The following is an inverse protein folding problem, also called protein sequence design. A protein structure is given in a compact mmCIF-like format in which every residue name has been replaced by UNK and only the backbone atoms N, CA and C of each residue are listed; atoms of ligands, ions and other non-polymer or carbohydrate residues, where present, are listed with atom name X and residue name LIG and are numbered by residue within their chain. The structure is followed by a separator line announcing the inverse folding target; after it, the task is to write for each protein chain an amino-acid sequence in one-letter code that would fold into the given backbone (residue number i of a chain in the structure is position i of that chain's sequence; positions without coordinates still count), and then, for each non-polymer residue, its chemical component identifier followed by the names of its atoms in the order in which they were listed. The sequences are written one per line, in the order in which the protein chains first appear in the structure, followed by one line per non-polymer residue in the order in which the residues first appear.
data_IF_137500762137
#
_entry.id   IF_137500762137
#
_cell.length_a   1.000
_cell.length_b   1.000
_cell.length_c   1.000
_cell.angle_alpha   90.00
_cell.angle_beta   90.00
_cell.angle_gamma   90.00
#
_symmetry.space_group_name_H-M   'P 1'
#
loop_
_entity.id
_entity.type
_entity.pdbx_description
1 polymer ?
#
# COMPACT_ATOMS: atom_id res chain seq x y z
N UNK A 1 1.81 -15.17 10.24
CA UNK A 1 2.66 -16.08 10.98
C UNK A 1 2.58 -17.59 9.67
N UNK A 2 3.78 -18.27 9.19
CA UNK A 2 4.17 -18.91 8.45
C UNK A 2 3.16 -20.56 9.77
N UNK A 3 2.11 -21.29 9.35
CA UNK A 3 2.04 -22.55 9.49
C UNK A 3 2.70 -23.43 8.75
N UNK A 4 2.56 -24.91 9.21
CA UNK A 4 2.55 -25.62 8.17
C UNK A 4 1.61 -25.85 7.34
N UNK A 5 0.29 -25.42 7.59
CA UNK A 5 -0.85 -25.63 7.24
C UNK A 5 -0.94 -24.82 6.06
N UNK A 6 -0.74 -23.14 5.77
CA UNK A 6 -0.79 -22.39 5.06
C UNK A 6 0.52 -22.83 4.47
N UNK A 7 2.03 -22.99 4.29
CA UNK A 7 2.70 -23.27 3.44
C UNK A 7 1.99 -24.66 2.52
N UNK A 8 1.21 -25.64 2.94
CA UNK A 8 1.04 -26.66 2.58
C UNK A 8 0.10 -26.24 1.42
N UNK A 9 -0.89 -25.60 1.78
CA UNK A 9 -1.74 -24.44 1.03
C UNK A 9 -0.94 -23.59 -0.19
N UNK A 10 -0.42 -23.16 0.23
CA UNK A 10 0.36 -22.29 -0.87
C UNK A 10 0.82 -23.08 -2.18
N UNK A 11 1.58 -24.02 -1.54
CA UNK A 11 2.26 -25.04 -2.42
C UNK A 11 1.96 -25.92 -3.54
N UNK A 12 0.69 -26.37 -2.97
CA UNK A 12 -0.80 -27.06 -3.87
C UNK A 12 -1.20 -25.94 -4.74
N UNK A 13 -1.72 -24.83 -3.92
CA UNK A 13 -2.43 -23.66 -4.84
C UNK A 13 -1.20 -23.46 -5.65
N UNK A 14 0.28 -23.04 -5.87
CA UNK A 14 1.30 -22.84 -6.66
C UNK A 14 1.65 -24.13 -8.10
N UNK A 15 1.18 -25.18 -7.46
CA UNK A 15 1.53 -26.74 -8.41
C UNK A 15 -0.20 -26.78 -9.35
N UNK A 16 -1.08 -25.84 -8.82
CA UNK A 16 -1.86 -25.76 -9.62
C UNK A 16 -2.01 -24.81 -10.85
N UNK A 17 -1.26 -23.82 -10.37
CA UNK A 17 -1.04 -22.54 -11.41
C UNK A 17 -0.35 -22.69 -12.87
N UNK A 18 -0.90 -21.97 -13.62
CA UNK A 18 -0.02 -22.06 -14.63
C UNK A 18 1.22 -20.99 -14.73
N UNK A 19 1.82 -20.57 -15.33
CA UNK A 19 2.72 -19.75 -15.59
C UNK A 19 2.42 -18.29 -15.61
N UNK A 20 1.38 -17.73 -16.38
CA UNK A 20 0.82 -16.54 -16.46
C UNK A 20 -0.23 -16.55 -15.61
N UNK A 21 -0.46 -17.20 -14.83
CA UNK A 21 -1.86 -17.18 -13.52
C UNK A 21 -0.65 -16.86 -12.23
N UNK A 22 0.41 -17.23 -12.42
CA UNK A 22 1.77 -16.65 -11.14
C UNK A 22 2.10 -15.34 -11.60
N UNK A 23 2.55 -15.26 -12.84
CA UNK A 23 3.05 -13.74 -13.05
C UNK A 23 1.57 -13.00 -13.02
N UNK A 24 0.77 -13.12 -13.21
CA UNK A 24 -1.07 -12.43 -12.94
C UNK A 24 -1.17 -12.03 -11.20
N UNK A 25 -0.47 -13.28 -10.45
CA UNK A 25 -0.53 -12.48 -9.36
C UNK A 25 0.25 -11.28 -8.36
N UNK A 26 1.55 -11.34 -9.79
CA UNK A 26 2.53 -10.40 -9.23
C UNK A 26 2.33 -8.78 -9.91
N UNK A 27 1.26 -8.71 -10.51
CA UNK A 27 0.63 -7.58 -11.33
C UNK A 27 -0.74 -6.72 -10.55
N UNK A 28 -0.32 -5.60 -10.63
CA UNK A 28 -0.85 -4.77 -10.07
C UNK A 28 -1.68 -3.42 -10.83
N UNK A 29 -2.70 -3.37 -11.19
CA UNK A 29 -3.65 -2.60 -12.18
C UNK A 29 -4.21 -1.24 -11.80
N UNK A 30 -4.13 -0.28 -12.53
CA UNK A 30 -5.02 1.26 -12.22
C UNK A 30 -6.19 0.87 -12.14
N UNK A 31 -7.13 1.00 -10.91
CA UNK A 31 -8.62 1.69 -11.21
C UNK A 31 -8.84 2.72 -11.68
N UNK A 32 -9.99 2.86 -12.61
CA UNK A 32 -10.44 3.99 -12.97
C UNK A 32 -10.99 5.12 -12.29
N UNK A 33 -10.45 5.22 -10.58
CA UNK A 33 -11.67 5.85 -9.77
C UNK A 33 -10.70 7.44 -9.23
N UNK A 34 -8.88 7.54 -9.33
CA UNK A 34 -8.53 8.00 -8.78
C UNK A 34 -7.21 7.84 -9.67
N UNK A 35 -6.22 8.47 -10.10
CA UNK A 35 -5.17 8.94 -10.68
C UNK A 35 -4.25 9.60 -10.36
N UNK A 36 -3.65 8.83 -9.22
CA UNK A 36 -2.14 9.83 -9.12
C UNK A 36 -0.76 8.51 -9.15
N UNK A 37 0.03 9.26 -9.71
CA UNK A 37 1.38 8.43 -10.29
C UNK A 37 1.75 8.27 -11.84
N UNK A 38 2.60 7.18 -11.89
CA UNK A 38 2.73 7.24 -13.42
C UNK A 38 1.59 6.29 -14.27
N UNK A 39 1.59 6.42 -15.58
CA UNK A 39 0.50 5.73 -15.98
C UNK A 39 0.71 4.27 -16.44
N UNK A 40 -0.14 3.34 -16.12
CA UNK A 40 0.05 1.89 -16.10
C UNK A 40 -1.45 1.26 -16.56
N UNK A 41 -1.08 0.49 -16.78
CA UNK A 41 -2.62 -0.92 -17.44
C UNK A 41 -3.62 -0.34 -16.95
N UNK A 42 -4.40 -0.18 -17.36
CA UNK A 42 -6.27 0.15 -16.95
C UNK A 42 -6.87 -1.62 -16.46
N UNK A 43 -7.26 -2.17 -15.08
CA UNK A 43 -7.66 -3.06 -15.02
C UNK A 43 -9.01 -3.37 -15.68
N UNK A 44 -8.89 -4.44 -16.79
CA UNK A 44 -10.15 -4.73 -16.93
C UNK A 44 -10.64 -6.30 -17.06
N UNK A 45 -12.47 -6.53 -17.62
CA UNK A 45 -12.74 -8.01 -17.31
C UNK A 45 -12.13 -8.98 -17.67
N UNK A 46 -11.60 -8.73 -18.88
CA UNK A 46 -10.81 -9.68 -19.09
C UNK A 46 -9.68 -10.48 -18.38
N UNK A 47 -9.16 -9.41 -17.81
CA UNK A 47 -7.64 -9.74 -16.81
C UNK A 47 -8.11 -10.06 -16.05
N UNK A 48 -9.52 -9.73 -15.06
CA UNK A 48 -10.13 -10.54 -13.75
C UNK A 48 -10.19 -11.72 -14.42
N UNK A 49 -11.05 -12.04 -15.26
CA UNK A 49 -12.11 -13.46 -15.64
C UNK A 49 -10.84 -14.41 -16.02
N UNK A 50 -9.35 -14.06 -16.54
CA UNK A 50 -8.04 -14.64 -16.28
C UNK A 50 -7.17 -15.17 -15.37
N UNK A 51 -7.77 -13.82 -14.23
CA UNK A 51 -7.00 -14.65 -12.92
C UNK A 51 -5.77 -13.96 -12.94
N UNK A 52 -5.34 -12.93 -13.95
CA UNK A 52 -4.46 -12.30 -14.39
C UNK A 52 -4.22 -10.94 -13.28
N UNK A 53 -4.78 -10.90 -12.12
CA UNK A 53 -4.60 -9.60 -11.21
C UNK A 53 -4.46 -9.81 -9.80
N UNK A 54 -2.97 -9.69 -9.36
CA UNK A 54 -2.88 -9.88 -7.80
C UNK A 54 -3.46 -8.63 -7.09
N UNK A 55 -3.09 -7.27 -7.81
CA UNK A 55 -3.74 -6.29 -6.93
C UNK A 55 -4.11 -4.93 -8.29
N UNK A 56 -4.73 -4.28 -7.13
CA UNK A 56 -5.78 -2.99 -8.17
C UNK A 56 -5.39 -1.62 -7.12
N UNK A 57 -4.46 -0.56 -7.36
CA UNK A 57 -4.09 0.37 -7.05
C UNK A 57 -5.36 1.27 -7.26
N UNK A 58 -5.46 2.69 -6.56
CA UNK A 58 -6.35 3.56 -7.10
C UNK A 58 -7.78 3.50 -7.23
N UNK A 59 -8.76 2.25 -6.12
CA UNK A 59 -10.39 1.92 -6.77
C UNK A 59 -10.56 1.99 -5.14
N UNK A 60 -11.52 2.68 -4.52
CA UNK A 60 -12.41 2.18 -2.99
C UNK A 60 -13.65 2.40 -3.33
N UNK A 61 -14.41 2.14 -2.15
CA UNK A 61 -15.13 2.05 -2.14
C UNK A 61 -15.79 0.48 -1.90
N UNK A 62 -16.42 -0.14 -0.22
CA UNK A 62 -16.96 -0.97 -0.01
C UNK A 62 -17.79 -1.84 -1.06
N UNK A 63 -18.77 -1.57 -1.91
CA UNK A 63 -19.36 -1.90 -2.99
C UNK A 63 -18.70 -2.48 -4.24
N UNK A 64 -18.16 -1.01 -4.65
CA UNK A 64 -17.25 -1.17 -5.65
C UNK A 64 -16.02 -2.80 -5.45
N UNK A 65 -15.25 -2.32 -4.42
CA UNK A 65 -14.59 -3.57 -4.61
C UNK A 65 -14.92 -4.97 -4.01
N UNK A 66 -16.06 -4.87 -3.33
CA UNK A 66 -17.06 -6.44 -3.52
C UNK A 66 -17.49 -6.97 -4.30
N UNK A 67 -18.07 -5.85 -5.39
CA UNK A 67 -18.35 -6.42 -7.35
C UNK A 67 -17.59 -6.75 -7.61
N UNK A 68 -16.03 -6.24 -7.65
CA UNK A 68 -15.03 -6.56 -8.26
C UNK A 68 -14.67 -7.95 -7.72
N UNK A 69 -14.53 -8.05 -6.47
CA UNK A 69 -13.66 -9.23 -5.89
C UNK A 69 -14.60 -10.56 -6.03
N UNK A 70 -16.19 -10.15 -6.07
CA UNK A 70 -17.23 -11.15 -6.58
C UNK A 70 -16.96 -11.78 -7.69
N UNK A 71 -16.60 -11.01 -8.83
CA UNK A 71 -16.89 -10.54 -10.33
C UNK A 71 -15.50 -11.67 -10.52
N UNK A 72 -14.21 -11.73 -9.57
CA UNK A 72 -13.00 -12.48 -9.86
C UNK A 72 -13.30 -13.87 -9.25
N UNK A 73 -13.63 -13.71 -7.94
CA UNK A 73 -14.33 -15.11 -7.69
C UNK A 73 -15.03 -15.96 -7.89
N UNK A 74 -16.15 -15.06 -9.02
CA UNK A 74 -16.74 -15.88 -9.31
C UNK A 74 -16.27 -16.54 -11.19
N UNK A 75 -15.16 -15.74 -11.95
CA UNK A 75 -14.77 -16.19 -13.02
C UNK A 75 -13.19 -16.76 -13.33
N UNK A 76 -12.86 -15.88 -12.07
CA UNK A 76 -11.27 -16.56 -12.26
C UNK A 76 -11.40 -18.47 -12.17
N UNK A 77 -9.95 -18.96 -12.29
CA UNK A 77 -10.16 -20.36 -12.53
C UNK A 77 -9.57 -20.52 -11.21
N UNK A 78 -8.38 -19.75 -10.59
CA UNK A 78 -7.75 -20.33 -9.30
C UNK A 78 -8.28 -20.09 -7.71
N UNK A 79 -9.11 -18.33 -8.08
CA UNK A 79 -10.13 -17.94 -7.33
C UNK A 79 -9.19 -17.65 -6.33
N UNK A 80 -7.88 -16.85 -6.63
CA UNK A 80 -7.26 -16.34 -5.37
C UNK A 80 -7.97 -14.27 -5.30
N UNK A 81 -8.10 -14.26 -4.17
CA UNK A 81 -8.47 -12.85 -3.63
C UNK A 81 -7.85 -11.81 -4.57
N UNK A 82 -8.43 -10.45 -5.00
CA UNK A 82 -7.58 -9.36 -5.25
C UNK A 82 -6.69 -8.91 -4.18
N UNK A 83 -6.03 -7.94 -3.74
CA UNK A 83 -5.82 -7.32 -3.19
C UNK A 83 -5.84 -5.88 -3.55
N UNK A 84 -6.62 -5.32 -3.07
CA UNK A 84 -6.67 -3.80 -3.29
C UNK A 84 -5.86 -2.65 -2.10
N UNK A 85 -5.16 -1.49 -3.17
CA UNK A 85 -4.35 -0.82 -2.56
C UNK A 85 -4.57 0.67 -2.44
N UNK A 86 -4.52 1.67 -2.11
CA UNK A 86 -4.20 3.43 -1.81
C UNK A 86 -3.05 3.65 -1.08
N UNK A 87 -2.97 4.96 -1.66
CA UNK A 87 -2.05 5.71 -0.70
C UNK A 87 -2.48 7.01 0.54
N UNK A 88 -3.13 6.15 1.05
CA UNK A 88 -3.72 6.33 2.81
C UNK A 88 -2.33 7.33 3.74
N UNK A 89 -1.75 7.85 3.39
CA UNK A 89 -0.64 8.60 3.55
C UNK A 89 -0.96 9.43 5.27
N UNK A 90 -2.16 9.99 4.42
CA UNK A 90 -2.36 11.18 6.43
C UNK A 90 -4.21 10.85 6.60
N UNK A 91 -4.15 10.21 6.80
CA UNK A 91 -6.07 9.41 6.78
C UNK A 91 -6.43 9.15 5.54
N UNK A 92 -7.77 9.12 5.48
CA UNK A 92 -8.58 8.13 4.28
C UNK A 92 -10.07 9.36 4.34
N UNK A 93 -10.43 8.92 5.58
CA UNK A 93 -11.56 10.19 5.97
C UNK A 93 -11.51 10.98 6.33
N UNK A 94 -10.88 11.03 7.33
CA UNK A 94 -10.05 11.57 8.57
C UNK A 94 -8.94 12.27 8.28
N UNK A 95 -8.79 13.03 7.75
CA UNK A 95 -7.47 14.31 7.45
C UNK A 95 -6.75 14.38 8.74
N UNK A 96 -5.58 13.57 8.53
CA UNK A 96 -4.66 14.11 9.94
C UNK A 96 -3.67 15.15 8.97
N UNK A 97 -2.42 15.75 9.42
CA UNK A 97 -1.32 16.51 9.32
C UNK A 97 -0.62 15.45 8.21
N UNK A 98 -0.33 16.35 7.19
CA UNK A 98 0.93 15.69 6.61
C UNK A 98 2.40 15.21 7.30
N UNK A 99 2.67 13.99 6.91
CA UNK A 99 3.87 13.06 7.76
C UNK A 99 4.99 13.92 8.45
N UNK A 100 5.33 15.28 7.16
CA UNK A 100 6.46 16.18 7.73
C UNK A 100 6.04 16.83 8.79
N UNK A 101 4.29 17.76 9.26
CA UNK A 101 4.03 18.46 9.88
C UNK A 101 3.64 17.26 11.32
N UNK A 102 3.32 16.21 10.97
CA UNK A 102 3.31 14.98 12.13
C UNK A 102 4.20 14.97 13.25
N UNK A 103 5.59 14.75 12.31
CA UNK A 103 7.31 14.59 12.39
C UNK A 103 7.23 15.44 13.32
N UNK A 104 6.97 16.83 12.81
CA UNK A 104 7.37 17.76 14.14
C UNK A 104 6.75 17.90 15.42
N UNK A 105 5.94 17.30 15.76
CA UNK A 105 5.27 16.98 16.86
C UNK A 105 6.37 16.20 18.23
N UNK A 106 6.93 15.19 17.52
CA UNK A 106 7.36 13.95 18.61
C UNK A 106 7.08 13.20 19.28
N UNK A 107 5.35 13.46 18.49
CA UNK A 107 4.41 12.61 20.19
C UNK A 107 4.35 11.04 18.78
N UNK A 108 5.06 10.02 18.76
CA UNK A 108 4.93 8.86 18.38
C UNK A 108 3.38 8.32 18.52
N UNK A 109 2.60 8.00 19.87
CA UNK A 109 1.73 7.98 20.59
C UNK A 109 0.39 7.99 19.70
N UNK A 110 0.60 9.97 19.29
CA UNK A 110 -0.41 10.22 18.22
C UNK A 110 -0.18 9.86 16.78
N UNK A 111 0.82 9.67 16.57
CA UNK A 111 1.28 9.23 15.01
C UNK A 111 0.78 7.70 14.84
N UNK A 112 0.54 6.97 16.03
CA UNK A 112 0.33 5.63 16.11
C UNK A 112 -1.43 5.88 15.98
N UNK A 113 -1.75 6.44 16.64
CA UNK A 113 -2.89 6.71 16.65
C UNK A 113 -3.82 6.93 15.62
N UNK A 114 -2.99 8.12 14.52
CA UNK A 114 -3.52 8.73 13.38
C UNK A 114 -3.42 7.38 12.55
N UNK A 115 -2.41 6.66 12.36
CA UNK A 115 -2.34 5.94 11.48
C UNK A 115 -3.39 4.71 11.77
N UNK A 116 -3.43 4.18 13.01
CA UNK A 116 -4.85 3.13 13.32
C UNK A 116 -6.25 3.50 12.66
N UNK A 117 -6.31 4.88 12.60
CA UNK A 117 -7.68 5.35 12.72
C UNK A 117 -8.09 5.47 11.32
N UNK A 118 -6.61 6.14 10.42
CA UNK A 118 -6.38 5.64 8.67
C UNK A 118 -6.78 3.95 8.45
N UNK A 119 -6.32 3.25 9.06
CA UNK A 119 -6.54 1.79 8.90
C UNK A 119 -8.28 1.52 9.20
N UNK A 120 -8.55 1.77 10.06
CA UNK A 120 -9.99 0.96 10.33
C UNK A 120 -11.08 2.20 9.42
N UNK A 121 -10.90 3.40 8.83
CA UNK A 121 -11.65 3.87 7.79
C UNK A 121 -11.41 3.30 6.40
N UNK A 122 -10.10 2.94 5.91
CA UNK A 122 -9.92 2.65 4.67
C UNK A 122 -10.04 1.03 5.04
N UNK A 123 -9.79 0.16 5.64
CA UNK A 123 -9.87 -1.35 5.68
C UNK A 123 -12.22 -1.67 5.83
N UNK A 124 -12.87 -0.33 6.42
CA UNK A 124 -14.13 -0.44 6.37
C UNK A 124 -14.59 -0.13 5.00
N UNK A 125 -13.63 0.51 4.15
CA UNK A 125 -13.93 1.11 2.31
C UNK A 125 -13.84 -0.17 1.51
N UNK A 126 -12.88 -1.76 2.43
CA UNK A 126 -12.85 -2.71 1.82
C UNK A 126 -11.14 -2.48 1.17
N UNK A 127 -10.27 -1.50 1.58
CA UNK A 127 -8.63 -1.69 1.05
C UNK A 127 -7.93 -2.80 1.85
N UNK A 128 -7.19 -3.33 1.72
CA UNK A 128 -6.03 -4.42 2.02
C UNK A 128 -5.06 -3.92 2.44
N UNK A 129 -4.53 -2.60 1.46
CA UNK A 129 -3.13 -2.53 1.65
C UNK A 129 -2.73 -1.01 1.36
N UNK A 130 -1.85 -0.09 2.45
CA UNK A 130 -1.57 0.83 1.94
C UNK A 130 -0.48 1.31 1.35
N UNK A 131 0.06 2.41 0.55
CA UNK A 131 1.44 2.68 0.01
C UNK A 131 1.90 3.53 1.08
N UNK A 132 2.05 3.07 2.68
CA UNK A 132 2.60 4.16 3.24
C UNK A 132 3.13 2.97 5.16
N UNK A 133 4.19 3.62 5.08
CA UNK A 133 4.97 4.65 5.18
C UNK A 133 5.76 5.24 3.96
N UNK A 134 6.45 6.73 4.42
CA UNK A 134 7.28 6.97 3.59
C UNK A 134 8.39 6.70 4.43
N UNK A 135 9.39 6.28 3.73
CA UNK A 135 10.39 5.69 4.82
C UNK A 135 12.00 6.67 4.17
N UNK A 136 11.46 7.44 3.36
CA UNK A 136 12.83 8.06 2.65
C UNK A 136 13.48 9.20 3.52
N UNK A 137 14.77 8.84 3.54
CA UNK A 137 15.24 10.43 3.89
C UNK A 137 15.75 11.62 3.23
N UNK A 138 14.60 12.61 3.31
CA UNK A 138 15.04 13.62 2.39
C UNK A 138 15.86 14.30 2.62
N UNK A 139 16.51 14.54 1.58
CA UNK A 139 18.24 15.66 1.71
C UNK A 139 17.90 16.59 0.91
N UNK A 140 16.99 17.21 0.44
CA UNK A 140 16.98 18.31 -0.52
C UNK A 140 15.14 19.03 -0.28
N UNK A 141 15.36 20.13 0.73
CA UNK A 141 13.78 20.51 0.80
C UNK A 141 12.84 21.40 0.20
N UNK A 142 13.72 21.05 -1.40
CA UNK A 142 12.97 21.48 -2.59
C UNK A 142 12.38 20.57 -3.18
N UNK A 143 12.46 18.56 -2.89
CA UNK A 143 11.47 17.78 -3.62
C UNK A 143 10.71 18.34 -2.85
N UNK A 144 9.61 18.20 -3.84
CA UNK A 144 8.11 18.11 -3.83
C UNK A 144 7.36 16.93 -2.51
N UNK A 145 8.08 15.77 -2.54
CA UNK A 145 7.58 14.57 -1.91
C UNK A 145 8.29 14.54 -0.60
N UNK A 146 9.15 15.85 -0.15
CA UNK A 146 9.30 15.85 1.35
C UNK A 146 8.37 15.45 2.14
N UNK A 147 7.14 16.14 1.94
CA UNK A 147 5.98 16.27 2.68
C UNK A 147 5.34 15.32 2.68
N UNK A 148 6.01 14.09 2.34
CA UNK A 148 5.16 12.62 2.53
C UNK A 148 5.77 12.00 3.99
N UNK A 149 7.20 12.39 3.66
CA UNK A 149 8.29 11.97 4.96
C UNK A 149 7.86 12.61 5.81
N UNK A 150 9.22 11.58 6.98
CA UNK A 150 9.62 12.36 8.45
C UNK A 150 10.46 13.43 8.17
N UNK A 151 10.96 13.69 7.02
CA UNK A 151 12.29 14.51 7.58
C UNK A 151 13.69 14.01 7.09
N UNK A 152 14.61 14.83 7.64
CA UNK A 152 16.11 14.51 7.40
C UNK A 152 16.93 13.46 8.01
N UNK A 153 16.02 13.39 9.53
CA UNK A 153 16.90 12.65 10.20
C UNK A 153 16.59 11.15 10.71
N UNK A 154 17.55 10.35 10.39
CA UNK A 154 17.39 9.05 10.37
C UNK A 154 17.04 8.25 11.55
N UNK A 155 16.94 8.70 12.94
CA UNK A 155 16.58 7.93 13.75
C UNK A 155 15.09 8.48 14.01
N UNK A 156 14.56 9.77 14.48
CA UNK A 156 13.34 10.46 13.88
C UNK A 156 12.29 9.62 13.14
N UNK A 157 12.70 9.59 11.86
CA UNK A 157 12.37 8.88 10.61
C UNK A 157 11.97 7.52 11.54
N UNK A 158 13.37 6.89 11.47
CA UNK A 158 12.87 4.96 12.14
C UNK A 158 11.77 4.68 12.81
N UNK A 159 12.02 6.03 14.24
CA UNK A 159 10.93 5.89 15.16
C UNK A 159 9.41 6.20 14.44
N UNK A 160 9.16 6.67 14.05
CA UNK A 160 7.83 7.32 13.07
C UNK A 160 7.43 5.83 11.86
N UNK A 161 8.28 5.68 11.33
CA UNK A 161 8.30 4.75 10.51
C UNK A 161 7.33 3.48 11.23
N UNK A 162 8.04 3.48 12.14
CA UNK A 162 7.67 2.00 13.64
C UNK A 162 6.27 2.58 13.72
N UNK A 163 5.64 3.50 14.36
CA UNK A 163 4.63 3.92 14.83
C UNK A 163 3.71 3.60 13.70
N UNK A 164 3.95 4.12 12.82
CA UNK A 164 3.01 4.27 11.53
C UNK A 164 2.54 3.01 11.07
N UNK A 165 3.75 1.94 10.85
CA UNK A 165 3.38 0.50 10.41
C UNK A 165 2.44 0.09 11.58
N UNK A 166 3.01 0.37 13.01
CA UNK A 166 2.21 -0.46 14.46
C UNK A 166 0.87 -0.03 14.07
N UNK A 167 0.39 1.29 13.85
CA UNK A 167 -0.99 2.18 13.41
C UNK A 167 -1.71 1.04 12.42
N UNK A 168 -0.94 1.05 11.33
CA UNK A 168 -1.83 0.55 10.22
C UNK A 168 -1.75 -1.18 10.44
N UNK A 169 -1.15 -1.79 10.48
CA UNK A 169 -0.84 -3.53 11.31
C UNK A 169 -1.02 -3.58 12.97
N UNK A 170 -2.12 -2.73 13.93
CA UNK A 170 -1.96 -3.24 15.36
C UNK A 170 -2.40 -4.42 15.98
N UNK A 171 -3.00 -5.21 14.83
CA UNK A 171 -3.46 -6.10 15.18
C UNK A 171 -3.62 -7.07 14.03
N UNK A 172 -2.80 -8.13 13.80
CA UNK A 172 -2.62 -9.04 12.25
C UNK A 172 -3.93 -9.63 12.63
N UNK A 173 -4.37 -10.04 13.44
CA UNK A 173 -5.73 -11.01 13.75
C UNK A 173 -7.08 -10.39 13.31
N UNK A 174 -7.40 -9.09 13.57
CA UNK A 174 -8.30 -8.35 13.57
C UNK A 174 -8.83 -7.66 11.94
N UNK A 175 -10.18 -7.52 11.59
CA UNK A 175 -10.17 -6.94 10.17
C UNK A 175 -10.29 -5.60 9.98
N UNK A 176 -10.20 -4.63 10.73
CA UNK A 176 -9.99 -3.39 10.72
C UNK A 176 -8.63 -2.94 10.88
N UNK A 177 -7.90 -3.31 9.67
CA UNK A 177 -5.83 -2.96 9.58
C UNK A 177 -6.43 -2.97 8.09
N UNK A 178 -5.00 -2.69 7.52
CA UNK A 178 -4.42 -2.37 6.44
C UNK A 178 -3.34 -2.90 6.35
N UNK A 179 -2.27 -3.28 5.12
CA UNK A 179 -0.82 -3.68 5.37
C UNK A 179 0.04 -2.42 4.59
N UNK A 180 1.02 -2.67 5.57
CA UNK A 180 1.24 -1.40 5.37
C UNK A 180 2.57 -1.45 4.46
N UNK A 181 3.57 -0.48 3.89
CA UNK A 181 3.96 -0.61 2.44
C UNK A 181 5.26 0.55 2.83
N UNK A 182 6.53 0.34 3.70
CA UNK A 182 7.30 1.06 3.48
C UNK A 182 8.11 1.37 2.74
N UNK A 183 8.30 2.47 1.40
CA UNK A 183 8.38 2.93 0.37
C UNK A 183 9.32 4.05 0.62
N UNK A 184 10.35 4.58 -0.36
CA UNK A 184 10.70 3.42 -1.51
C UNK A 184 11.89 2.87 -1.59
N UNK A 185 12.11 1.47 -1.87
CA UNK A 185 13.47 0.92 -1.48
C UNK A 185 14.15 1.52 -3.34
N UNK A 186 15.00 1.74 -3.24
CA UNK A 186 16.04 2.38 -2.22
C UNK A 186 16.39 3.76 -2.49
N UNK A 187 16.57 4.67 -1.95
CA UNK A 187 17.40 6.38 -2.46
C UNK A 187 16.68 7.06 -3.01
N UNK A 188 14.91 7.11 -2.82
CA UNK A 188 14.50 8.00 -3.38
C UNK A 188 14.50 9.52 -2.99
N UNK A 189 14.86 9.22 -1.94
CA UNK A 189 14.71 11.08 -1.01
C UNK A 189 16.06 11.55 -1.13
N UNK A 190 16.59 11.14 -2.15
CA UNK A 190 18.06 11.76 -2.62
C UNK A 190 18.38 12.08 -4.23
N UNK A 191 16.58 12.92 -4.99
CA UNK A 191 16.89 13.02 -5.97
C UNK A 191 17.70 14.63 -6.24
N UNK A 192 18.59 14.32 -7.52
CA UNK A 192 19.35 16.00 -7.81
C UNK A 192 18.85 16.85 -7.59
N UNK A 193 19.41 17.84 -7.32
CA UNK A 193 18.50 19.62 -7.44
C UNK A 193 16.94 19.27 -6.67
N UNK A 194 16.50 18.20 -6.07
CA UNK A 194 15.01 18.41 -5.34
C UNK A 194 14.46 18.24 -6.96
N UNK A 195 14.61 17.50 -8.02
CA UNK A 195 13.75 17.24 -9.10
C UNK A 195 13.70 16.08 -8.74
N UNK A 196 11.94 15.78 -9.23
CA UNK A 196 11.18 14.50 -8.76
C UNK A 196 11.91 13.50 -9.61
N UNK A 197 11.82 12.22 -9.28
CA UNK A 197 12.46 11.18 -10.78
C UNK A 197 14.10 11.59 -11.33
N UNK A 198 14.54 12.68 -10.70
CA UNK A 198 16.16 12.90 -11.25
C UNK A 198 16.63 11.76 -10.67
N UNK A 199 18.04 11.70 -11.09
CA UNK A 199 18.93 10.59 -11.25
C UNK A 199 19.51 10.93 -9.73
N UNK A 200 20.08 9.59 -9.18
CA UNK A 200 20.80 9.98 -7.56
C UNK A 200 21.37 9.15 -7.67
N UNK A 201 22.61 10.52 -7.00
CA UNK A 201 24.33 10.06 -7.01
C UNK A 201 24.42 9.32 -5.51
N UNK A 202 25.09 8.16 -5.40
CA UNK A 202 25.14 7.51 -4.15
C UNK A 202 26.48 6.20 -4.00
#
# INVERSE_FOLDING_TARGET
PHTPEADSFVKDLLSRMTVEEKIGQLSQYVGRTLLTGPESEYLSDSLIARGLVGSVLNISGAKTLRDLQEKNMRHSRIKIPILFGMDVIHGYKTIFPTPLAESCSWDLAAIERAAKIAAIESSAAGLHWTFAPMVDIARDARWGRVVEGAGEDTYLGSEIAKARVNGFQWNLWENNLVLACAKHWVAYGLPQAGRDYAPVDM
#
